data_IF_181886454561
#
_entry.id   IF_181886454561
#
_cell.length_a   1.000
_cell.length_b   1.000
_cell.length_c   1.000
_cell.angle_alpha   90.00
_cell.angle_beta   90.00
_cell.angle_gamma   90.00
#
_symmetry.space_group_name_H-M   'P 1'
#
loop_
_entity.id
_entity.type
_entity.pdbx_description
1 polymer ?
#
# COMPACT_ATOMS: atom_id res chain seq x y z
N UNK A 1 -28.99 -3.42 -48.89
CA UNK A 1 -29.86 -2.83 -48.07
C UNK A 1 -28.66 -3.07 -46.68
N UNK A 2 -28.52 -2.03 -45.91
CA UNK A 2 -27.39 -1.90 -44.62
C UNK A 2 -27.95 -2.43 -43.33
N UNK A 3 -27.15 -2.68 -42.40
CA UNK A 3 -27.10 -2.60 -41.46
C UNK A 3 -26.82 -3.82 -40.15
N UNK A 4 -25.89 -3.65 -39.25
CA UNK A 4 -26.32 -4.91 -38.44
C UNK A 4 -24.41 -5.01 -37.57
N UNK A 5 -24.39 -3.85 -37.06
CA UNK A 5 -23.07 -3.82 -35.87
C UNK A 5 -21.98 -4.29 -35.68
N UNK A 6 -21.28 -3.75 -35.30
CA UNK A 6 -19.78 -3.33 -35.36
C UNK A 6 -19.26 -4.48 -33.49
N UNK A 7 -18.81 -5.45 -33.50
CA UNK A 7 -17.73 -5.78 -32.12
C UNK A 7 -16.93 -6.94 -32.14
N UNK A 8 -15.92 -6.78 -31.89
CA UNK A 8 -15.19 -8.16 -32.01
C UNK A 8 -13.41 -8.29 -33.16
N UNK A 9 -13.17 -7.44 -33.23
CA UNK A 9 -11.45 -7.82 -33.44
C UNK A 9 -10.92 -6.89 -32.62
N UNK A 10 -10.10 -7.51 -31.53
CA UNK A 10 -8.75 -7.77 -31.25
C UNK A 10 -8.25 -8.24 -30.00
N UNK A 11 -8.77 -9.36 -30.34
CA UNK A 11 -7.84 -10.30 -29.19
C UNK A 11 -7.02 -11.65 -29.67
N UNK A 12 -6.03 -11.59 -30.87
CA UNK A 12 -5.38 -12.31 -30.64
C UNK A 12 -4.25 -11.94 -31.67
N UNK A 13 -2.91 -11.74 -30.97
CA UNK A 13 -1.97 -11.52 -31.72
C UNK A 13 -0.60 -11.35 -30.36
N UNK A 14 -1.18 -12.04 -29.06
CA UNK A 14 0.46 -12.27 -28.07
C UNK A 14 -0.08 -13.87 -27.67
N UNK A 15 -0.45 -14.86 -27.94
CA UNK A 15 -0.10 -15.97 -27.37
C UNK A 15 0.30 -17.07 -28.52
N UNK A 16 1.99 -16.71 -28.84
CA UNK A 16 3.16 -17.99 -29.28
C UNK A 16 4.26 -17.27 -29.27
N UNK A 17 5.06 -17.27 -28.36
CA UNK A 17 6.55 -17.92 -28.47
C UNK A 17 7.10 -18.21 -26.17
N UNK A 18 6.94 -19.75 -26.46
CA UNK A 18 7.98 -20.41 -25.92
C UNK A 18 8.53 -20.32 -24.59
N UNK A 19 7.92 -20.81 -23.57
CA UNK A 19 8.35 -22.10 -23.46
C UNK A 19 9.68 -22.32 -23.90
N UNK A 20 10.68 -23.04 -22.70
CA UNK A 20 11.74 -23.33 -22.47
C UNK A 20 12.87 -22.15 -21.85
N UNK A 21 13.46 -22.49 -20.18
CA UNK A 21 13.93 -23.03 -19.53
C UNK A 21 13.53 -22.97 -18.33
N UNK A 22 13.05 -23.79 -17.78
CA UNK A 22 13.60 -24.32 -16.37
C UNK A 22 13.04 -23.62 -14.97
N UNK A 23 12.14 -23.98 -14.43
CA UNK A 23 11.72 -23.59 -12.88
C UNK A 23 10.53 -23.42 -12.76
N UNK A 24 10.54 -24.58 -12.23
CA UNK A 24 9.39 -24.93 -11.61
C UNK A 24 9.03 -23.66 -10.43
N UNK A 25 7.83 -23.91 -10.57
CA UNK A 25 6.89 -23.25 -8.98
C UNK A 25 7.50 -22.63 -7.77
N UNK A 26 7.50 -21.13 -8.12
CA UNK A 26 7.05 -20.33 -6.65
C UNK A 26 5.61 -19.06 -7.35
N UNK A 27 4.17 -19.43 -6.37
CA UNK A 27 3.53 -18.51 -6.65
C UNK A 27 3.96 -17.49 -6.25
N UNK A 28 5.03 -16.72 -7.16
CA UNK A 28 5.10 -15.27 -7.10
C UNK A 28 3.98 -14.22 -6.63
N UNK A 29 3.22 -14.13 -5.51
CA UNK A 29 2.75 -13.21 -5.72
C UNK A 29 3.35 -11.81 -6.37
N UNK A 30 2.56 -11.48 -7.36
CA UNK A 30 3.06 -10.06 -8.19
C UNK A 30 3.29 -9.02 -7.09
N UNK A 31 4.38 -8.09 -6.17
CA UNK A 31 4.86 -7.35 -5.95
C UNK A 31 4.41 -6.53 -6.90
N UNK A 32 3.24 -5.65 -7.26
CA UNK A 32 3.48 -4.57 -8.02
C UNK A 32 3.85 -3.78 -7.11
N UNK A 33 4.79 -3.43 -8.04
CA UNK A 33 5.87 -2.02 -7.44
C UNK A 33 4.55 -0.83 -7.80
N UNK A 34 4.70 -0.24 -6.40
CA UNK A 34 4.14 1.04 -6.23
C UNK A 34 5.24 1.82 -6.19
N UNK A 35 5.89 2.21 -8.12
CA UNK A 35 7.02 2.91 -7.43
C UNK A 35 6.69 4.46 -6.76
N UNK A 36 7.86 4.37 -5.97
CA UNK A 36 8.03 4.91 -4.91
C UNK A 36 8.05 6.37 -5.46
N UNK A 37 6.53 7.03 -5.42
CA UNK A 37 6.50 8.28 -5.95
C UNK A 37 7.15 9.14 -4.82
N UNK A 38 8.10 10.07 -5.25
CA UNK A 38 9.49 10.94 -4.65
C UNK A 38 8.60 12.28 -4.32
N UNK A 39 7.89 12.15 -3.29
CA UNK A 39 6.68 13.29 -3.37
C UNK A 39 7.46 14.55 -2.50
N UNK A 40 7.65 15.74 -3.09
CA UNK A 40 8.68 16.67 -2.51
C UNK A 40 7.35 16.92 -1.43
N UNK A 41 8.41 17.25 -0.25
CA UNK A 41 7.60 17.55 1.18
C UNK A 41 8.03 18.70 1.68
N UNK A 42 8.83 19.40 0.76
CA UNK A 42 9.63 21.05 0.90
C UNK A 42 8.15 21.70 1.07
N UNK A 43 7.96 22.66 1.91
CA UNK A 43 6.61 23.95 2.11
C UNK A 43 5.54 23.33 2.18
N UNK A 44 5.01 21.74 2.59
CA UNK A 44 4.18 21.39 3.02
C UNK A 44 4.08 21.93 4.48
N UNK A 45 2.48 22.34 4.86
CA UNK A 45 2.17 22.56 6.47
C UNK A 45 2.04 21.04 7.22
N UNK A 46 2.89 21.03 8.05
CA UNK A 46 2.86 20.14 9.16
C UNK A 46 1.08 19.82 9.35
N UNK A 47 1.16 18.44 9.33
CA UNK A 47 -0.23 17.73 10.02
C UNK A 47 -0.41 17.28 11.39
N UNK A 48 -1.21 17.08 12.19
CA UNK A 48 -1.54 16.35 13.07
C UNK A 48 -2.82 15.13 12.70
N UNK A 49 -2.54 14.35 13.27
CA UNK A 49 -3.67 13.40 13.49
C UNK A 49 -3.07 12.56 14.59
N UNK A 50 -4.97 11.80 14.90
CA UNK A 50 -4.87 10.90 16.39
C UNK A 50 -5.71 9.73 15.48
N UNK A 51 -4.56 9.05 15.90
CA UNK A 51 -4.75 7.15 15.91
C UNK A 51 -5.49 7.06 17.56
N UNK A 52 -6.48 6.34 17.24
CA UNK A 52 -7.20 5.87 18.67
C UNK A 52 -7.53 4.03 18.86
N UNK A 53 -7.35 3.44 19.54
CA UNK A 53 -7.34 1.99 19.99
C UNK A 53 -7.87 1.71 21.58
N UNK A 54 -9.03 0.64 21.11
CA UNK A 54 -9.32 0.47 22.78
C UNK A 54 -8.65 -0.12 23.83
N UNK A 55 -7.69 -1.02 23.51
CA UNK A 55 -6.35 -1.33 24.43
C UNK A 55 -5.77 -0.06 25.31
N UNK A 56 -5.03 -0.50 26.65
CA UNK A 56 -4.58 0.40 27.34
C UNK A 56 -3.24 0.58 26.90
N UNK A 57 -2.51 1.38 27.50
CA UNK A 57 -1.09 1.72 26.74
C UNK A 57 -0.12 0.37 27.43
N UNK A 58 0.34 -0.98 26.79
CA UNK A 58 0.65 -1.26 27.13
C UNK A 58 1.94 -2.41 25.62
N UNK A 59 3.55 -1.81 25.79
CA UNK A 59 3.64 -2.78 24.92
C UNK A 59 3.48 -4.06 24.30
N UNK A 60 3.05 -4.83 25.50
CA UNK A 60 2.79 -6.42 25.00
C UNK A 60 1.50 -6.58 24.16
N UNK A 61 0.34 -5.84 24.22
CA UNK A 61 -0.51 -5.63 23.91
C UNK A 61 -0.22 -5.78 22.53
N UNK A 62 -1.11 -6.11 21.51
CA UNK A 62 -0.84 -6.21 19.76
C UNK A 62 -1.01 -4.80 19.62
N UNK A 63 -2.39 -4.40 19.90
CA UNK A 63 -3.00 -3.22 19.32
C UNK A 63 -2.21 -1.68 19.60
N UNK A 64 -1.80 -1.62 20.82
CA UNK A 64 -1.40 -0.28 21.28
C UNK A 64 0.48 -0.42 20.54
N UNK A 65 1.00 -2.09 20.58
CA UNK A 65 2.46 -1.95 19.37
C UNK A 65 2.24 -1.73 18.21
N UNK A 66 1.09 -1.90 17.32
CA UNK A 66 0.90 -1.50 16.54
C UNK A 66 0.85 -0.13 16.01
N UNK A 67 0.19 0.60 16.92
CA UNK A 67 -0.23 1.79 17.10
C UNK A 67 1.29 2.36 17.03
N UNK A 68 2.09 1.98 17.90
CA UNK A 68 3.14 2.85 18.01
C UNK A 68 4.19 2.56 16.53
N UNK A 69 4.20 1.65 16.41
CA UNK A 69 5.00 1.13 14.91
C UNK A 69 4.77 1.78 13.48
N UNK A 70 3.11 2.22 13.79
CA UNK A 70 2.64 3.12 12.66
C UNK A 70 2.90 4.43 13.27
N UNK A 71 2.28 4.96 14.21
CA UNK A 71 3.09 6.33 14.44
C UNK A 71 4.34 6.66 13.94
N UNK A 72 5.49 5.61 14.37
CA UNK A 72 6.70 5.62 14.26
C UNK A 72 7.43 5.76 12.82
N UNK A 73 6.28 4.98 11.71
CA UNK A 73 7.12 4.61 10.48
C UNK A 73 6.12 6.17 9.66
N UNK A 74 4.97 6.76 10.21
CA UNK A 74 4.60 7.59 9.33
C UNK A 74 5.18 9.43 9.80
N UNK A 75 6.38 9.02 10.60
CA UNK A 75 6.88 10.41 11.44
C UNK A 75 7.75 10.67 10.41
N UNK A 76 8.31 9.03 10.56
CA UNK A 76 9.77 8.69 9.83
C UNK A 76 9.72 9.17 8.38
N UNK A 77 8.56 8.23 7.78
CA UNK A 77 8.12 8.41 6.41
C UNK A 77 8.08 9.95 5.44
N UNK A 78 7.21 10.75 6.48
CA UNK A 78 6.96 12.03 6.34
C UNK A 78 7.96 12.74 6.58
N UNK A 79 9.05 12.81 6.85
CA UNK A 79 10.06 13.71 7.47
C UNK A 79 9.57 14.46 8.72
N UNK A 80 8.75 14.17 9.64
CA UNK A 80 8.36 14.42 10.76
C UNK A 80 7.19 16.18 10.12
N UNK A 81 6.97 15.55 8.92
CA UNK A 81 5.49 16.30 8.22
C UNK A 81 4.47 16.11 9.17
N UNK A 82 4.22 14.63 9.35
CA UNK A 82 2.93 13.99 9.71
C UNK A 82 3.70 13.92 10.94
N UNK A 83 2.48 14.33 12.02
CA UNK A 83 2.54 13.89 13.23
C UNK A 83 1.27 13.02 14.28
N UNK A 84 1.88 12.15 14.70
CA UNK A 84 0.69 11.00 14.97
C UNK A 84 0.60 11.16 16.71
N UNK A 85 -0.49 11.27 17.12
CA UNK A 85 -0.99 10.82 18.34
C UNK A 85 -1.60 9.99 18.95
N UNK A 86 -1.05 9.09 19.34
CA UNK A 86 -2.04 7.85 19.66
C UNK A 86 -2.36 8.14 21.05
N UNK A 87 -4.08 7.61 21.31
CA UNK A 87 -5.21 7.83 22.17
C UNK A 87 -5.09 6.17 22.31
N UNK A 88 -4.60 5.80 23.26
CA UNK A 88 -5.10 4.33 24.04
C UNK A 88 -6.19 4.41 24.86
N UNK A 89 -7.15 3.51 24.70
CA UNK A 89 -8.18 3.23 25.80
C UNK A 89 -8.06 2.25 26.71
N UNK A 90 -9.46 1.52 27.78
CA UNK A 90 -9.33 0.24 28.54
C UNK A 90 -9.20 0.57 29.90
N UNK A 91 -9.75 1.76 30.06
CA UNK A 91 -9.81 1.77 31.29
C UNK A 91 -10.17 0.82 32.17
#
# INVERSE_FOLDING_TARGET
MFAGKKALFISLLVISAVLISGGITEAVMPHTGMDSVDVDLEGLDPIEITAAHPSPPDDYLQDHASMMAFKEYVEEASEGKISVNVSPGGE
#
